data_IF_037973158660
#
_entry.id   IF_037973158660
#
_cell.length_a   1.000
_cell.length_b   1.000
_cell.length_c   1.000
_cell.angle_alpha   90.00
_cell.angle_beta   90.00
_cell.angle_gamma   90.00
#
_symmetry.space_group_name_H-M   'P 1'
#
loop_
_entity.id
_entity.type
_entity.pdbx_description
1 polymer ?
#
# COMPACT_ATOMS: atom_id res chain seq x y z
N UNK A 1 -24.31 5.51 14.09
CA UNK A 1 -24.33 6.36 12.19
C UNK A 1 -23.25 7.06 11.67
N UNK A 2 -22.60 6.45 11.08
CA UNK A 2 -21.34 7.18 10.38
C UNK A 2 -21.87 8.66 9.62
N UNK A 3 -21.28 10.18 10.23
CA UNK A 3 -22.22 11.34 9.43
C UNK A 3 -21.14 11.31 8.36
N UNK A 4 -22.34 11.99 6.87
CA UNK A 4 -21.78 11.87 5.83
C UNK A 4 -20.43 13.45 6.12
N UNK A 5 -20.12 14.06 6.81
CA UNK A 5 -19.09 15.23 7.25
C UNK A 5 -18.21 14.08 7.44
N UNK A 6 -18.02 13.05 8.29
CA UNK A 6 -17.09 12.17 8.39
C UNK A 6 -16.34 11.57 7.20
N UNK A 7 -17.28 10.58 6.56
CA UNK A 7 -16.81 10.03 5.19
C UNK A 7 -15.93 11.49 3.86
N UNK A 8 -16.68 12.54 4.37
CA UNK A 8 -16.14 13.37 3.11
C UNK A 8 -14.69 14.00 3.81
N UNK A 9 -14.56 13.64 4.92
CA UNK A 9 -12.87 14.34 5.46
C UNK A 9 -12.30 13.16 5.36
N UNK A 10 -12.59 11.71 5.44
CA UNK A 10 -11.77 10.62 4.44
C UNK A 10 -11.33 11.44 3.12
N UNK A 11 -12.07 11.24 2.18
CA UNK A 11 -12.18 11.03 0.96
C UNK A 11 -11.38 12.91 0.58
N UNK A 12 -11.42 13.87 1.19
CA UNK A 12 -10.80 15.18 0.88
C UNK A 12 -9.19 14.74 1.48
N UNK A 13 -8.76 13.57 2.67
CA UNK A 13 -7.78 13.86 2.72
C UNK A 13 -7.03 12.80 2.14
N UNK A 14 -7.81 11.35 1.75
CA UNK A 14 -6.94 10.83 0.54
C UNK A 14 -6.60 11.33 -0.77
N UNK A 15 -8.03 12.49 -1.71
CA UNK A 15 -7.25 13.19 -2.20
C UNK A 15 -6.32 14.32 -2.40
N UNK A 16 -6.29 14.93 -1.44
CA UNK A 16 -5.11 15.58 -0.67
C UNK A 16 -3.62 15.06 -1.11
N UNK A 17 -3.38 14.32 -0.63
CA UNK A 17 -2.58 12.79 -0.36
C UNK A 17 -2.23 12.46 -1.83
N UNK A 18 -3.17 12.44 -2.75
CA UNK A 18 -2.34 11.88 -4.21
C UNK A 18 -2.62 13.39 -4.81
N UNK A 19 -2.65 13.95 -4.70
CA UNK A 19 -2.62 15.51 -4.86
C UNK A 19 -1.14 16.26 -4.82
N UNK A 20 -0.99 15.63 -3.58
CA UNK A 20 0.10 16.37 -3.07
C UNK A 20 1.45 14.97 -3.76
N UNK A 21 1.71 14.21 -3.61
CA UNK A 21 2.59 12.95 -4.71
C UNK A 21 2.75 14.17 -6.07
N UNK A 22 1.62 14.17 -7.07
CA UNK A 22 1.36 14.34 -8.02
C UNK A 22 2.34 16.06 -8.50
N UNK A 23 1.68 16.71 -7.60
CA UNK A 23 2.20 18.26 -8.02
C UNK A 23 3.78 17.65 -7.01
N UNK A 24 4.24 17.19 -5.94
CA UNK A 24 5.91 16.53 -5.55
C UNK A 24 6.60 15.63 -6.84
N UNK A 25 5.99 15.07 -7.56
CA UNK A 25 6.60 14.00 -8.78
C UNK A 25 7.18 15.22 -9.71
N UNK A 26 6.56 16.53 -9.77
CA UNK A 26 6.92 17.67 -10.74
C UNK A 26 8.09 18.26 -10.34
N UNK A 27 8.01 18.58 -9.31
CA UNK A 27 9.27 19.65 -8.35
C UNK A 27 10.64 18.21 -7.88
N UNK A 28 9.94 17.50 -7.35
CA UNK A 28 11.23 16.87 -6.18
C UNK A 28 11.04 15.34 -6.65
N UNK A 29 11.72 14.71 -7.50
CA UNK A 29 10.90 12.80 -7.51
C UNK A 29 11.77 12.18 -6.08
N UNK A 30 12.07 12.93 -5.37
CA UNK A 30 12.64 11.96 -4.22
C UNK A 30 11.41 12.44 -3.12
N UNK A 31 11.29 13.79 -2.56
CA UNK A 31 10.15 13.82 -1.84
C UNK A 31 8.78 12.90 -2.66
N UNK A 32 8.40 13.13 -3.72
CA UNK A 32 7.22 12.47 -4.47
C UNK A 32 7.34 10.86 -3.74
N UNK A 33 8.62 10.32 -3.96
CA UNK A 33 8.54 8.75 -3.55
C UNK A 33 8.93 8.56 -1.71
N UNK A 34 9.37 9.57 -1.11
CA UNK A 34 8.98 9.38 0.16
C UNK A 34 7.60 9.64 0.60
N UNK A 35 7.09 10.62 0.40
CA UNK A 35 5.28 10.63 0.49
C UNK A 35 4.86 9.60 -0.40
N UNK A 36 4.98 9.27 -1.31
CA UNK A 36 4.09 7.99 -2.07
C UNK A 36 4.55 6.71 -1.11
N UNK A 37 5.89 6.54 -0.25
CA UNK A 37 5.99 5.13 0.40
C UNK A 37 5.72 5.06 2.05
N UNK A 38 5.07 6.26 2.65
CA UNK A 38 4.61 6.62 3.83
C UNK A 38 3.77 5.31 3.79
N UNK A 39 3.29 4.03 4.76
CA UNK A 39 2.18 3.34 4.67
C UNK A 39 0.53 3.99 5.73
N UNK A 40 0.29 5.60 4.53
CA UNK A 40 -0.75 6.13 5.15
C UNK A 40 -2.55 5.47 5.40
N UNK A 41 -2.59 4.21 4.20
CA UNK A 41 -3.47 3.50 4.32
C UNK A 41 -3.50 2.89 5.31
N UNK A 42 -2.54 2.38 5.59
CA UNK A 42 -2.10 1.41 6.87
C UNK A 42 -2.80 1.81 8.27
N UNK A 43 -1.83 3.50 8.52
CA UNK A 43 -1.97 4.53 9.62
C UNK A 43 -3.41 4.29 9.80
N UNK A 44 -4.22 5.31 8.77
CA UNK A 44 -5.10 5.62 8.99
C UNK A 44 -6.21 4.35 8.86
N UNK A 45 -6.35 3.38 8.55
CA UNK A 45 -7.04 1.86 8.67
C UNK A 45 -6.86 1.79 10.34
N UNK A 46 -5.60 1.43 10.99
CA UNK A 46 -5.23 0.89 12.47
C UNK A 46 -5.97 2.64 13.02
N UNK A 47 -5.80 3.67 13.16
CA UNK A 47 -6.60 4.81 13.79
C UNK A 47 -8.34 4.58 13.74
N UNK A 48 -8.69 4.21 12.82
CA UNK A 48 -10.07 3.98 12.45
C UNK A 48 -10.19 2.61 13.06
N UNK A 49 -9.70 1.35 13.11
CA UNK A 49 -9.63 0.41 14.15
C UNK A 49 -9.89 0.65 15.55
N UNK A 50 -8.82 1.67 15.97
CA UNK A 50 -8.81 1.83 17.43
C UNK A 50 -9.85 2.87 17.74
N UNK A 51 -10.72 3.69 16.50
CA UNK A 51 -11.70 4.62 17.32
C UNK A 51 -13.22 3.83 17.04
N UNK A 52 -13.32 2.38 16.58
CA UNK A 52 -14.30 2.19 16.48
C UNK A 52 -14.43 0.91 16.72
N UNK A 53 -13.62 1.13 18.27
CA UNK A 53 -13.14 -0.30 19.64
C UNK A 53 -12.57 -1.29 19.47
N UNK A 54 -11.83 -1.22 18.45
CA UNK A 54 -10.40 -3.00 17.95
C UNK A 54 -9.55 -2.74 18.97
N UNK A 55 -9.43 -4.10 19.46
CA UNK A 55 -8.83 -4.40 20.53
C UNK A 55 -7.21 -3.92 20.60
N UNK A 56 -6.13 -3.83 21.31
CA UNK A 56 -4.90 -3.81 20.94
C UNK A 56 -4.10 -4.67 20.37
N UNK A 57 -4.61 -6.06 20.56
CA UNK A 57 -4.25 -7.76 19.65
C UNK A 57 -4.56 -7.76 18.40
N UNK A 58 -6.18 -6.73 18.11
CA UNK A 58 -6.47 -6.85 16.97
C UNK A 58 -5.29 -5.34 16.18
N UNK A 59 -5.27 -4.45 16.46
CA UNK A 59 -3.86 -3.86 15.94
C UNK A 59 -2.91 -4.36 15.67
N UNK A 60 -2.33 -4.96 16.75
CA UNK A 60 -0.90 -5.62 17.05
C UNK A 60 -1.00 -6.55 15.66
N UNK A 61 -1.25 -7.10 15.94
CA UNK A 61 -1.88 -8.44 14.18
C UNK A 61 -2.14 -8.01 13.19
N UNK A 62 -3.03 -6.80 12.61
CA UNK A 62 -2.87 -6.28 11.76
C UNK A 62 -1.69 -5.05 11.26
N UNK A 63 -0.93 -4.79 11.77
CA UNK A 63 0.29 -4.09 11.41
C UNK A 63 1.37 -4.99 11.57
N UNK A 64 1.04 -6.53 12.17
CA UNK A 64 2.62 -7.57 11.83
C UNK A 64 2.01 -8.20 10.38
N UNK A 65 0.86 -8.33 10.17
CA UNK A 65 0.35 -8.52 8.73
C UNK A 65 1.08 -8.26 7.39
N UNK A 66 0.87 -6.43 7.99
CA UNK A 66 0.92 -5.22 6.90
C UNK A 66 2.78 -5.41 6.55
N UNK A 67 3.57 -6.02 8.15
CA UNK A 67 4.60 -6.09 7.68
C UNK A 67 5.61 -7.39 6.69
N UNK A 68 4.51 -8.30 6.63
CA UNK A 68 4.81 -9.33 5.85
C UNK A 68 4.25 -9.30 4.08
N UNK A 69 3.22 -8.38 4.10
CA UNK A 69 2.81 -8.02 2.86
C UNK A 69 3.45 -6.74 2.54
N UNK A 70 4.50 -5.94 3.02
CA UNK A 70 5.74 -4.86 1.77
C UNK A 70 6.04 -5.38 1.21
N UNK A 71 6.67 -6.73 1.58
CA UNK A 71 7.35 -7.96 0.65
C UNK A 71 6.65 -7.86 -1.18
N UNK A 72 5.90 -8.20 -0.94
CA UNK A 72 5.31 -8.84 -2.25
C UNK A 72 4.93 -7.27 -3.14
N UNK A 73 4.33 -5.78 -2.49
CA UNK A 73 4.27 -5.11 -2.69
C UNK A 73 5.09 -4.12 -3.82
N UNK A 74 5.97 -4.74 -2.88
CA UNK A 74 7.91 -4.28 -3.66
C UNK A 74 7.97 -4.75 -5.22
N UNK A 75 7.52 -5.64 -5.27
CA UNK A 75 7.61 -6.29 -7.03
C UNK A 75 7.51 -5.38 -7.66
N UNK A 76 6.17 -4.39 -7.69
CA UNK A 76 5.88 -3.75 -8.48
C UNK A 76 7.03 -2.73 -9.28
N UNK A 77 7.74 -2.28 -8.08
CA UNK A 77 8.62 -1.27 -7.90
C UNK A 77 10.01 -2.71 -8.44
N UNK A 78 10.10 -3.13 -8.41
CA UNK A 78 11.28 -3.73 -9.09
C UNK A 78 11.43 -4.52 -10.52
N UNK A 79 10.36 -5.09 -11.13
CA UNK A 79 9.71 -5.39 -12.35
C UNK A 79 9.38 -4.84 -13.30
N UNK A 80 8.47 -3.29 -12.82
CA UNK A 80 8.47 -2.43 -13.87
C UNK A 80 9.31 -2.17 -14.68
N UNK A 81 10.29 -1.29 -13.74
CA UNK A 81 11.43 -0.94 -14.17
C UNK A 81 11.69 -1.70 -15.07
N UNK A 82 12.36 -2.66 -14.58
CA UNK A 82 13.39 -3.71 -15.65
C UNK A 82 12.77 -3.79 -16.87
N UNK A 83 11.30 -3.63 -16.63
CA UNK A 83 10.69 -4.73 -17.95
C UNK A 83 10.86 -3.12 -18.84
N UNK A 84 10.83 -1.58 -18.21
CA UNK A 84 10.83 -0.55 -19.39
C UNK A 84 12.17 -0.55 -19.72
N UNK A 85 13.23 -1.12 -18.65
CA UNK A 85 14.71 -0.93 -19.10
C UNK A 85 14.94 -2.14 -20.52
N UNK A 86 14.18 -3.12 -20.48
CA UNK A 86 14.45 -3.73 -21.44
C UNK A 86 13.66 -3.73 -22.65
N UNK A 87 12.87 -2.24 -22.47
CA UNK A 87 12.29 -1.78 -23.89
C UNK A 87 10.69 -2.28 -23.99
N UNK A 88 10.12 -2.62 -22.85
CA UNK A 88 8.45 -2.73 -22.94
C UNK A 88 8.13 -1.23 -23.08
N UNK A 89 6.90 -0.69 -23.54
CA UNK A 89 5.94 -0.28 -23.26
C UNK A 89 5.68 0.12 -21.81
N UNK A 90 5.10 1.30 -21.57
CA UNK A 90 4.39 1.53 -19.93
C UNK A 90 3.66 0.95 -19.40
N UNK A 91 2.36 0.40 -20.08
CA UNK A 91 1.44 -0.39 -20.06
C UNK A 91 1.71 -1.76 -19.74
N UNK A 92 2.21 -2.12 -20.67
CA UNK A 92 2.42 -4.07 -20.97
C UNK A 92 3.64 -3.96 -19.66
N UNK A 93 4.37 -2.95 -19.24
CA UNK A 93 5.46 -3.21 -17.79
C UNK A 93 4.72 -2.85 -16.65
N UNK A 94 4.00 -2.26 -16.28
CA UNK A 94 2.55 -2.39 -15.38
C UNK A 94 2.29 -3.43 -15.16
N UNK A 95 1.57 -3.78 -16.15
CA UNK A 95 0.97 -5.20 -15.82
C UNK A 95 1.47 -6.23 -15.83
N UNK A 96 3.33 -6.29 -15.94
CA UNK A 96 4.01 -7.22 -15.39
C UNK A 96 4.22 -7.47 -14.28
N UNK A 97 4.56 -5.62 -13.62
CA UNK A 97 4.82 -5.46 -12.69
C UNK A 97 3.51 -5.65 -11.40
N UNK A 98 2.77 -5.65 -11.37
CA UNK A 98 1.24 -6.07 -10.95
C UNK A 98 1.00 -7.56 -11.15
N UNK A 99 1.47 -8.08 -11.94
CA UNK A 99 1.21 -9.44 -12.00
C UNK A 99 1.99 -10.27 -10.72
N UNK A 100 3.11 -9.42 -10.89
CA UNK A 100 4.63 -10.19 -10.27
C UNK A 100 3.82 -10.05 -8.37
N UNK A 101 3.30 -8.58 -8.66
CA UNK A 101 3.08 -8.49 -6.99
C UNK A 101 1.57 -9.36 -6.57
N UNK A 102 0.91 -9.46 -7.09
CA UNK A 102 -0.26 -10.45 -6.91
C UNK A 102 0.51 -11.56 -7.17
N UNK A 103 1.24 -12.19 -7.73
CA UNK A 103 2.07 -13.77 -7.31
C UNK A 103 2.32 -13.37 -6.28
N UNK A 104 3.54 -12.70 -5.55
CA UNK A 104 3.89 -12.65 -4.35
C UNK A 104 3.25 -12.24 -3.43
N UNK A 105 2.04 -11.65 -3.08
CA UNK A 105 0.84 -12.05 -2.19
C UNK A 105 0.24 -13.21 -2.58
N UNK A 106 -0.12 -13.99 -3.25
CA UNK A 106 -0.59 -15.37 -2.84
C UNK A 106 0.70 -15.92 -2.59
N UNK A 107 2.08 -15.99 -2.74
CA UNK A 107 3.22 -17.05 -1.76
C UNK A 107 3.00 -16.41 -0.71
N UNK A 108 3.24 -15.18 -0.63
CA UNK A 108 3.33 -14.79 0.90
C UNK A 108 2.72 -15.22 1.90
N UNK A 109 0.79 -15.57 1.51
CA UNK A 109 -0.15 -15.76 2.38
C UNK A 109 -0.25 -17.60 2.48
N UNK A 110 0.15 -17.98 1.62
CA UNK A 110 0.64 -19.18 1.71
C UNK A 110 1.96 -19.87 2.59
N UNK A 111 3.03 -19.08 2.84
CA UNK A 111 3.79 -19.01 3.96
C UNK A 111 3.39 -18.73 4.87
N UNK A 112 2.77 -17.71 4.96
CA UNK A 112 2.22 -17.06 6.49
C UNK A 112 1.31 -18.04 6.75
N UNK A 113 0.34 -18.51 6.19
CA UNK A 113 -0.39 -19.69 6.81
C UNK A 113 0.14 -21.47 7.26
N UNK A 114 1.20 -21.81 6.36
CA UNK A 114 2.23 -22.87 6.51
C UNK A 114 2.97 -22.31 7.95
N UNK A 115 3.21 -21.33 8.52
CA UNK A 115 4.24 -21.19 9.80
C UNK A 115 3.34 -20.60 10.33
N UNK A 116 2.00 -20.60 10.20
CA UNK A 116 1.11 -19.86 11.45
C UNK A 116 1.30 -18.45 11.80
N UNK A 117 1.63 -18.05 10.92
CA UNK A 117 2.14 -16.40 11.12
C UNK A 117 1.12 -15.42 10.87
N UNK A 118 -0.42 -16.21 9.80
CA UNK A 118 -1.59 -15.15 9.93
C UNK A 118 -2.19 -15.23 11.35
N UNK A 119 -1.98 -14.14 12.13
CA UNK A 119 -3.36 -14.39 13.22
C UNK A 119 -5.11 -14.41 13.47
#
# INVERSE_FOLDING_TARGET
MQSLAFDSIKILVTALIIFAVAQLSQRDTLLAALLASIPLVSVLAMMWMNHEGASNDEIINFSKDIVWLIPPSLLLFIVMPELIQRGWDFYPALGGGLSATIIGYLLMIEIMDRFQMVS
#
